data_IF_648673801021
#
_entry.id   IF_648673801021
#
_cell.length_a   1.000
_cell.length_b   1.000
_cell.length_c   1.000
_cell.angle_alpha   90.00
_cell.angle_beta   90.00
_cell.angle_gamma   90.00
#
_symmetry.space_group_name_H-M   'P 1'
#
loop_
_entity.id
_entity.type
_entity.pdbx_description
1 polymer ?
#
# COMPACT_ATOMS: atom_id res chain seq x y z
N UNK A 1 -28.07 14.08 -2.29
CA UNK A 1 -28.47 12.96 -2.07
C UNK A 1 -27.40 12.36 -3.04
N UNK A 2 -26.75 10.86 -2.65
CA UNK A 2 -25.46 10.94 -3.48
C UNK A 2 -25.82 10.03 -4.31
N UNK A 3 -25.13 10.64 -5.54
CA UNK A 3 -25.23 9.32 -6.94
C UNK A 3 -24.13 8.54 -6.76
N UNK A 4 -24.95 7.37 -6.19
CA UNK A 4 -23.96 6.34 -6.19
C UNK A 4 -23.69 6.14 -7.56
N UNK A 5 -22.34 5.61 -8.04
CA UNK A 5 -21.59 5.05 -9.11
C UNK A 5 -23.24 3.79 -9.05
N UNK A 6 -24.18 3.43 -9.90
CA UNK A 6 -24.94 2.46 -9.86
C UNK A 6 -24.58 1.55 -10.97
N UNK A 7 -23.96 0.49 -10.69
CA UNK A 7 -24.43 -0.91 -11.31
C UNK A 7 -25.44 -1.23 -12.28
N UNK A 8 -25.07 -1.36 -13.11
CA UNK A 8 -26.16 -2.12 -14.26
C UNK A 8 -26.69 -3.39 -13.11
N UNK A 9 -27.58 -3.47 -13.72
CA UNK A 9 -28.27 -5.29 -13.40
C UNK A 9 -27.62 -6.22 -14.02
N UNK A 10 -27.14 -5.75 -15.13
CA UNK A 10 -26.38 -7.00 -15.88
C UNK A 10 -25.19 -7.06 -15.20
N UNK A 11 -23.91 -5.78 -15.09
CA UNK A 11 -22.64 -5.97 -14.08
C UNK A 11 -22.98 -6.72 -12.76
N UNK A 12 -24.42 -6.19 -12.29
CA UNK A 12 -24.55 -7.14 -10.88
C UNK A 12 -24.11 -8.91 -11.27
N UNK A 13 -25.20 -9.02 -12.12
CA UNK A 13 -24.97 -10.19 -12.55
C UNK A 13 -23.88 -10.57 -13.31
N UNK A 14 -23.38 -10.07 -13.71
CA UNK A 14 -21.74 -10.68 -14.37
C UNK A 14 -20.70 -10.63 -12.66
N UNK A 15 -20.83 -10.30 -11.95
CA UNK A 15 -20.39 -9.69 -10.68
C UNK A 15 -20.58 -11.29 -9.95
N UNK A 16 -21.95 -11.57 -9.99
CA UNK A 16 -22.33 -13.01 -9.04
C UNK A 16 -21.59 -14.26 -10.13
N UNK A 17 -22.18 -13.99 -11.62
CA UNK A 17 -21.21 -15.24 -12.22
C UNK A 17 -19.60 -15.79 -12.15
N UNK A 18 -18.69 -14.86 -11.68
CA UNK A 18 -17.66 -14.62 -11.97
C UNK A 18 -17.16 -15.02 -10.10
N UNK A 19 -18.27 -14.45 -9.30
CA UNK A 19 -17.62 -15.19 -7.91
C UNK A 19 -18.20 -16.67 -7.66
N UNK A 20 -19.11 -17.34 -8.53
CA UNK A 20 -19.53 -18.35 -7.93
C UNK A 20 -18.67 -19.73 -9.39
N UNK A 21 -18.26 -18.45 -10.07
CA UNK A 21 -17.44 -19.57 -11.06
C UNK A 21 -16.16 -20.02 -10.38
N UNK A 22 -15.35 -18.98 -9.49
CA UNK A 22 -14.32 -18.60 -8.56
C UNK A 22 -14.46 -19.62 -7.76
N UNK A 23 -15.75 -19.92 -6.98
CA UNK A 23 -15.83 -21.11 -5.92
C UNK A 23 -15.98 -22.32 -6.28
N UNK A 24 -16.70 -22.59 -7.81
CA UNK A 24 -16.37 -23.63 -8.35
C UNK A 24 -15.22 -24.26 -8.54
N UNK A 25 -14.54 -23.26 -9.03
CA UNK A 25 -12.45 -24.10 -9.54
C UNK A 25 -12.12 -24.47 -8.22
N UNK A 26 -12.79 -23.53 -6.84
CA UNK A 26 -11.71 -23.82 -5.70
C UNK A 26 -12.43 -24.81 -4.84
N UNK A 27 -13.69 -25.45 -4.70
CA UNK A 27 -13.89 -26.65 -4.42
C UNK A 27 -13.39 -27.72 -5.18
N UNK A 28 -13.06 -28.17 -6.33
CA UNK A 28 -13.07 -28.87 -7.59
C UNK A 28 -14.46 -29.79 -7.64
N UNK A 29 -15.81 -28.93 -7.82
CA UNK A 29 -16.99 -29.62 -7.87
C UNK A 29 -17.83 -28.79 -9.06
N UNK A 30 -18.31 -29.64 -10.10
CA UNK A 30 -18.68 -29.04 -11.09
C UNK A 30 -18.50 -28.33 -12.03
N UNK A 31 -19.08 -28.06 -13.73
CA UNK A 31 -18.60 -27.03 -14.34
C UNK A 31 -19.45 -26.09 -14.33
N UNK A 32 -18.98 -25.12 -13.96
CA UNK A 32 -19.86 -23.41 -13.75
C UNK A 32 -20.93 -23.43 -14.54
N UNK A 33 -21.43 -23.99 -15.91
CA UNK A 33 -22.32 -23.77 -16.79
C UNK A 33 -23.66 -24.55 -16.72
N UNK A 34 -23.89 -24.83 -14.69
CA UNK A 34 -25.25 -25.49 -15.01
C UNK A 34 -26.06 -24.55 -13.95
N UNK A 35 -25.15 -23.40 -13.31
CA UNK A 35 -26.35 -22.56 -11.94
C UNK A 35 -26.66 -21.72 -12.82
N UNK A 36 -28.19 -21.61 -12.38
CA UNK A 36 -28.80 -20.47 -12.82
C UNK A 36 -29.21 -19.61 -11.68
N UNK A 37 -28.14 -18.07 -12.34
CA UNK A 37 -28.48 -17.21 -10.84
C UNK A 37 -29.31 -15.68 -11.16
N UNK A 38 -30.18 -15.87 -10.16
CA UNK A 38 -31.05 -14.49 -10.22
C UNK A 38 -30.82 -13.52 -9.42
N UNK A 39 -30.46 -12.55 -9.22
CA UNK A 39 -30.57 -11.54 -8.47
C UNK A 39 -31.86 -11.24 -7.66
N UNK A 40 -32.04 -11.23 -6.63
CA UNK A 40 -33.15 -10.88 -5.65
C UNK A 40 -32.87 -9.22 -5.70
N UNK A 41 -31.80 -9.12 -4.94
CA UNK A 41 -31.55 -7.09 -4.65
C UNK A 41 -29.70 -7.15 -4.18
N UNK A 42 -29.54 -5.80 -4.51
CA UNK A 42 -28.79 -5.63 -4.23
C UNK A 42 -28.81 -3.95 -3.51
N UNK A 43 -27.52 -4.20 -2.56
CA UNK A 43 -27.65 -2.46 -1.71
C UNK A 43 -26.26 -2.31 -1.09
N UNK A 44 -25.99 -1.06 -1.48
CA UNK A 44 -24.52 -0.58 -0.12
C UNK A 44 -24.61 0.03 0.43
N UNK A 45 -23.85 -1.04 1.83
CA UNK A 45 -23.80 -0.80 2.83
C UNK A 45 -22.68 0.01 3.56
N UNK A 46 -22.64 1.19 4.28
CA UNK A 46 -21.02 1.76 5.02
C UNK A 46 -20.33 0.82 5.45
N UNK A 47 -18.77 1.13 5.90
CA UNK A 47 -18.05 -0.16 6.57
C UNK A 47 -18.24 0.32 7.79
N UNK A 48 -18.24 1.74 8.10
CA UNK A 48 -18.19 2.63 9.38
C UNK A 48 -19.27 3.65 9.10
N UNK A 49 -19.82 3.78 10.71
CA UNK A 49 -20.53 5.39 10.71
C UNK A 49 -19.89 6.12 10.55
N UNK A 50 -18.48 6.67 10.43
CA UNK A 50 -17.89 7.83 9.81
C UNK A 50 -17.29 7.28 8.27
N UNK A 51 -16.64 8.40 7.77
CA UNK A 51 -16.05 7.88 6.82
C UNK A 51 -14.77 7.79 6.82
N UNK A 52 -14.88 6.37 6.55
CA UNK A 52 -13.20 5.65 6.78
C UNK A 52 -11.98 5.89 5.39
N UNK A 53 -11.14 6.17 5.23
CA UNK A 53 -10.64 6.40 4.15
C UNK A 53 -10.00 7.59 3.62
N UNK A 54 -8.56 8.18 3.41
CA UNK A 54 -8.49 9.40 3.10
C UNK A 54 -8.54 10.17 1.26
N UNK A 55 -8.32 8.70 0.33
CA UNK A 55 -8.52 8.92 -0.92
C UNK A 55 -9.63 8.29 -1.71
N UNK A 56 -10.98 7.62 -0.89
CA UNK A 56 -11.57 6.97 -1.50
C UNK A 56 -12.62 6.77 -0.88
N UNK A 57 -14.52 6.59 -1.13
CA UNK A 57 -15.58 6.21 -0.29
C UNK A 57 -15.14 4.30 -0.30
N UNK A 58 -15.24 3.80 0.76
CA UNK A 58 -15.74 2.38 0.80
C UNK A 58 -16.75 1.93 1.27
N UNK A 59 -17.58 1.10 0.50
CA UNK A 59 -19.02 0.54 0.80
C UNK A 59 -18.66 -1.01 0.76
N UNK A 60 -19.61 -2.18 1.12
CA UNK A 60 -19.73 -3.14 0.96
C UNK A 60 -20.82 -3.30 -0.03
N UNK A 61 -20.72 -4.04 -1.26
CA UNK A 61 -21.94 -4.50 -2.10
C UNK A 61 -22.18 -5.68 -1.59
N UNK A 62 -23.57 -5.65 -1.42
CA UNK A 62 -24.38 -7.02 -0.82
C UNK A 62 -25.17 -7.17 -1.80
N UNK A 63 -25.31 -8.16 -1.50
CA UNK A 63 -26.04 -9.09 -3.15
C UNK A 63 -26.59 -10.53 -2.57
N UNK A 64 -28.12 -10.00 -2.77
CA UNK A 64 -28.73 -11.32 -1.91
C UNK A 64 -29.27 -12.07 -3.59
N UNK A 65 -28.80 -13.42 -3.57
CA UNK A 65 -28.86 -14.05 -5.18
C UNK A 65 -29.67 -15.71 -4.95
N UNK A 66 -30.36 -15.71 -5.71
CA UNK A 66 -30.68 -16.83 -5.54
C UNK A 66 -30.11 -17.93 -6.56
N UNK A 67 -29.49 -18.79 -6.64
CA UNK A 67 -28.99 -19.93 -7.13
C UNK A 67 -29.56 -21.24 -7.71
N UNK A 68 -29.76 -21.63 -8.94
CA UNK A 68 -30.70 -23.24 -9.17
C UNK A 68 -29.24 -23.42 -9.32
N UNK A 69 -29.06 -25.03 -8.93
CA UNK A 69 -28.63 -26.31 -9.59
C UNK A 69 -29.19 -27.17 -10.15
N UNK A 70 -29.00 -27.80 -11.48
CA UNK A 70 -29.42 -29.06 -11.86
C UNK A 70 -28.59 -30.14 -11.34
N UNK A 71 -28.97 -30.91 -11.06
CA UNK A 71 -28.37 -32.36 -10.96
C UNK A 71 -28.74 -33.14 -12.12
N UNK A 72 -27.10 -33.99 -11.99
CA UNK A 72 -27.62 -34.96 -12.84
C UNK A 72 -28.82 -36.00 -12.79
N UNK A 73 -29.19 -35.90 -12.02
CA UNK A 73 -30.64 -37.11 -11.44
C UNK A 73 -31.57 -36.21 -11.15
N UNK A 74 -31.60 -35.14 -12.02
CA UNK A 74 -33.03 -34.17 -12.71
C UNK A 74 -33.67 -33.60 -11.20
N UNK A 75 -32.94 -33.09 -10.01
CA UNK A 75 -33.68 -32.73 -8.87
C UNK A 75 -33.37 -31.43 -9.06
N UNK A 76 -33.83 -30.15 -9.20
CA UNK A 76 -33.74 -29.04 -9.16
C UNK A 76 -33.50 -28.43 -7.72
N UNK A 77 -32.06 -28.09 -7.20
CA UNK A 77 -31.95 -27.53 -5.63
C UNK A 77 -31.91 -25.82 -5.99
N UNK A 78 -32.76 -25.31 -5.03
CA UNK A 78 -32.49 -24.05 -4.91
C UNK A 78 -31.70 -23.43 -3.71
N UNK A 79 -30.52 -22.70 -4.06
CA UNK A 79 -29.92 -22.08 -2.66
C UNK A 79 -30.08 -20.77 -2.78
N UNK A 80 -30.25 -20.02 -1.49
CA UNK A 80 -30.13 -18.56 -1.37
C UNK A 80 -29.01 -18.38 -0.57
N UNK A 81 -28.23 -17.45 -1.56
CA UNK A 81 -26.54 -17.02 -1.23
C UNK A 81 -26.52 -15.23 -1.12
N UNK A 82 -25.55 -14.85 0.17
CA UNK A 82 -25.65 -13.27 0.13
C UNK A 82 -24.38 -13.17 -0.13
N UNK A 83 -24.05 -12.68 -1.14
CA UNK A 83 -22.72 -12.56 -1.70
C UNK A 83 -22.54 -10.93 -1.67
N UNK A 84 -21.02 -10.52 -0.50
CA UNK A 84 -20.74 -9.43 -0.25
C UNK A 84 -19.10 -8.86 -0.84
N UNK A 85 -19.06 -7.85 -1.16
CA UNK A 85 -17.54 -7.47 -2.03
C UNK A 85 -17.39 -6.03 -1.18
N UNK A 86 -16.14 -5.62 -1.59
CA UNK A 86 -15.80 -5.12 -1.27
C UNK A 86 -15.31 -3.47 -2.10
N UNK A 87 -15.91 -2.26 -2.36
CA UNK A 87 -15.92 -1.44 -2.87
C UNK A 87 -14.97 0.10 -2.77
N UNK A 88 -14.64 0.42 -3.45
CA UNK A 88 -13.71 1.58 -3.55
C UNK A 88 -13.94 2.61 -4.65
N UNK A 89 -14.83 3.65 -4.46
CA UNK A 89 -15.48 4.49 -5.61
C UNK A 89 -14.21 6.10 -5.43
N UNK A 90 -13.93 6.74 -6.22
CA UNK A 90 -13.47 8.06 -6.18
C UNK A 90 -14.89 8.98 -5.47
N UNK A 91 -14.04 9.91 -4.42
CA UNK A 91 -15.22 10.69 -3.61
C UNK A 91 -15.55 12.06 -4.89
N UNK A 92 -16.57 11.79 -5.83
CA UNK A 92 -17.23 12.74 -6.94
C UNK A 92 -17.80 14.17 -6.34
N UNK A 93 -18.09 13.78 -4.83
CA UNK A 93 -18.33 15.17 -3.88
C UNK A 93 -18.07 16.15 -3.85
N UNK A 94 -16.79 16.18 -3.76
CA UNK A 94 -15.67 17.07 -2.95
C UNK A 94 -14.92 17.37 -4.19
N UNK A 95 -14.97 18.44 -4.79
CA UNK A 95 -14.45 19.53 -5.48
C UNK A 95 -12.39 19.43 -5.53
N UNK A 96 -12.30 19.76 -4.31
CA UNK A 96 -10.53 20.30 -3.82
C UNK A 96 -10.16 18.63 -3.50
N UNK A 97 -11.12 17.74 -3.29
CA UNK A 97 -10.59 16.29 -2.88
C UNK A 97 -10.42 15.62 -4.70
N UNK A 98 -11.49 15.94 -4.99
CA UNK A 98 -11.25 15.51 -6.70
C UNK A 98 -9.91 16.41 -7.40
N UNK A 99 -9.57 17.68 -7.44
CA UNK A 99 -8.64 18.39 -7.94
C UNK A 99 -7.37 17.59 -7.63
N UNK A 100 -7.42 17.32 -5.79
CA UNK A 100 -6.32 16.49 -5.11
C UNK A 100 -6.27 15.53 -5.85
N UNK A 101 -7.23 14.45 -6.32
CA UNK A 101 -6.91 13.06 -6.61
C UNK A 101 -6.65 13.19 -8.27
N UNK A 102 -7.18 13.98 -8.97
CA UNK A 102 -6.62 14.24 -10.23
C UNK A 102 -5.43 14.93 -10.41
N UNK A 103 -5.00 15.55 -10.14
CA UNK A 103 -3.63 15.66 -9.87
C UNK A 103 -2.50 15.04 -9.63
N UNK A 104 -2.89 14.06 -8.10
CA UNK A 104 -2.56 13.12 -7.60
C UNK A 104 -1.89 11.73 -8.68
N UNK A 105 -3.18 11.32 -9.75
CA UNK A 105 -3.59 10.87 -10.49
C UNK A 105 -3.71 8.75 -9.90
N UNK A 106 -3.70 9.13 -8.84
CA UNK A 106 -3.47 7.39 -8.02
C UNK A 106 -5.02 6.77 -8.02
N UNK A 107 -5.75 7.33 -8.48
CA UNK A 107 -7.12 6.44 -8.85
C UNK A 107 -7.47 6.23 -9.90
N UNK A 108 -7.22 6.58 -11.05
CA UNK A 108 -6.90 6.04 -12.21
C UNK A 108 -5.93 5.00 -12.30
N UNK A 109 -4.72 5.51 -11.51
CA UNK A 109 -3.31 4.24 -11.86
C UNK A 109 -3.96 3.24 -11.69
N UNK A 110 -4.75 3.13 -9.80
CA UNK A 110 -4.84 1.70 -9.24
C UNK A 110 -5.97 0.91 -10.17
N UNK A 111 -6.92 1.74 -10.73
CA UNK A 111 -7.42 1.26 -11.60
C UNK A 111 -7.01 0.37 -13.08
N UNK A 112 -5.65 0.88 -13.50
CA UNK A 112 -4.87 0.53 -14.68
C UNK A 112 -4.07 -1.10 -13.58
N UNK A 113 -3.44 -0.35 -12.62
CA UNK A 113 -2.92 -1.31 -12.01
C UNK A 113 -4.29 -3.25 -11.61
N UNK A 114 -4.87 -2.64 -11.48
CA UNK A 114 -6.07 -3.95 -10.69
C UNK A 114 -6.51 -4.70 -12.58
N UNK A 115 -6.73 -3.96 -13.25
CA UNK A 115 -7.50 -4.63 -14.57
C UNK A 115 -5.88 -4.76 -15.46
N UNK A 116 -5.25 -4.24 -15.42
CA UNK A 116 -4.35 -4.78 -16.70
C UNK A 116 -2.70 -5.30 -16.07
N UNK A 117 -2.74 -4.75 -14.98
CA UNK A 117 -1.20 -5.17 -14.24
C UNK A 117 -1.40 -6.59 -13.63
N UNK A 118 -2.07 -6.18 -12.53
CA UNK A 118 -2.20 -7.66 -11.31
C UNK A 118 -3.14 -8.89 -12.17
N UNK A 119 -3.54 -9.11 -13.16
CA UNK A 119 -4.09 -9.95 -13.79
C UNK A 119 -2.74 -10.86 -14.14
N UNK A 120 -1.86 -10.53 -14.60
CA UNK A 120 -0.62 -10.65 -15.50
C UNK A 120 0.32 -11.16 -14.45
N UNK A 121 0.19 -10.63 -13.29
CA UNK A 121 1.12 -10.75 -12.20
C UNK A 121 1.07 -12.31 -11.65
N UNK A 122 -0.08 -12.10 -11.35
CA UNK A 122 -0.99 -13.41 -10.48
C UNK A 122 -1.42 -14.74 -10.96
N UNK A 123 -1.73 -14.81 -12.54
CA UNK A 123 -1.31 -16.17 -13.44
C UNK A 123 0.26 -16.31 -13.10
N UNK A 124 1.31 -15.86 -13.16
CA UNK A 124 2.64 -16.44 -12.66
C UNK A 124 2.35 -16.84 -11.49
N UNK A 125 2.32 -15.83 -9.92
CA UNK A 125 1.83 -16.15 -8.91
C UNK A 125 0.88 -15.59 -8.27
N UNK A 126 -0.44 -16.58 -7.69
CA UNK A 126 -1.64 -16.22 -7.36
C UNK A 126 -1.39 -15.02 -5.74
N UNK A 127 -2.17 -14.40 -5.52
CA UNK A 127 -2.05 -14.39 -4.48
C UNK A 127 -1.06 -13.48 -3.38
N UNK A 128 -0.92 -12.49 -4.42
CA UNK A 128 -0.23 -11.46 -4.06
C UNK A 128 -1.31 -10.43 -3.68
N UNK A 129 -2.80 -9.86 -4.40
CA UNK A 129 -3.46 -8.56 -4.01
C UNK A 129 -5.26 -9.53 -3.69
N UNK A 130 -5.89 -8.85 -3.90
CA UNK A 130 -7.41 -9.12 -3.55
C UNK A 130 -8.13 -9.25 -4.65
N UNK A 131 -8.71 -10.19 -5.06
CA UNK A 131 -9.64 -10.48 -6.75
C UNK A 131 -10.07 -9.43 -6.88
N UNK A 132 -10.01 -8.42 -8.22
CA UNK A 132 -10.76 -7.66 -8.51
C UNK A 132 -11.88 -8.21 -9.29
N UNK A 133 -12.73 -7.77 -8.83
CA UNK A 133 -13.86 -8.14 -10.05
C UNK A 133 -14.78 -7.52 -11.05
N UNK A 134 -14.01 -6.03 -10.62
CA UNK A 134 -14.73 -5.10 -11.65
C UNK A 134 -13.96 -3.92 -11.61
N UNK A 135 -13.20 -2.93 -12.59
CA UNK A 135 -12.47 -2.00 -12.28
C UNK A 135 -13.03 -0.81 -13.70
N UNK A 136 -13.87 0.03 -12.82
CA UNK A 136 -14.37 1.18 -14.34
C UNK A 136 -13.63 2.05 -13.58
N UNK A 137 -13.85 3.44 -14.43
CA UNK A 137 -12.70 4.93 -14.30
C UNK A 137 -13.49 5.38 -12.70
N UNK A 138 -14.61 5.14 -12.19
CA UNK A 138 -14.43 5.57 -10.37
C UNK A 138 -15.01 4.78 -10.14
N UNK A 139 -14.91 3.06 -10.11
CA UNK A 139 -15.14 2.28 -8.97
C UNK A 139 -14.72 0.91 -9.31
N UNK A 140 -13.78 0.49 -8.18
CA UNK A 140 -13.42 -1.14 -8.25
C UNK A 140 -14.10 -1.79 -7.30
N UNK A 141 -14.39 -3.24 -7.61
CA UNK A 141 -14.66 -4.05 -6.72
C UNK A 141 -14.04 -5.61 -6.58
N UNK A 142 -14.14 -5.90 -5.43
CA UNK A 142 -12.90 -6.08 -4.67
C UNK A 142 -13.66 -7.78 -4.03
N UNK A 143 -12.87 -8.98 -4.04
CA UNK A 143 -13.66 -9.86 -2.91
C UNK A 143 -13.37 -8.69 -1.53
N UNK A 144 -14.57 -9.55 -0.56
CA UNK A 144 -14.29 -9.25 0.60
C UNK A 144 -13.41 -9.93 1.89
N UNK A 145 -12.30 -9.52 1.74
CA UNK A 145 -11.23 -10.27 2.63
C UNK A 145 -11.91 -10.52 3.97
N UNK A 146 -12.27 -10.19 4.95
CA UNK A 146 -12.98 -10.30 5.88
C UNK A 146 -13.35 -11.95 6.39
N UNK A 147 -14.39 -11.97 4.80
CA UNK A 147 -15.07 -13.27 4.91
C UNK A 147 -13.80 -14.73 4.85
N UNK A 148 -12.80 -13.89 4.30
CA UNK A 148 -11.51 -15.08 4.17
C UNK A 148 -10.53 -15.36 5.49
N UNK A 149 -10.96 -14.76 6.25
CA UNK A 149 -10.18 -14.77 7.82
C UNK A 149 -9.40 -13.15 7.70
N UNK A 150 -8.98 -12.61 6.74
CA UNK A 150 -8.22 -11.41 6.92
C UNK A 150 -8.34 -10.21 7.42
N UNK A 151 -7.22 -9.73 7.80
CA UNK A 151 -7.61 -7.98 8.82
C UNK A 151 -6.65 -7.57 8.68
N UNK A 152 -6.50 -6.27 9.34
CA UNK A 152 -5.41 -5.41 9.07
C UNK A 152 -4.14 -6.30 10.83
N UNK A 153 -3.03 -6.29 10.49
CA UNK A 153 -1.94 -6.84 11.52
C UNK A 153 -2.07 -5.80 13.02
N UNK A 154 -1.77 -4.30 12.26
CA UNK A 154 -1.34 -3.26 13.53
C UNK A 154 -2.80 -2.74 14.28
N UNK A 155 -2.04 -1.95 15.03
CA UNK A 155 -2.62 -1.09 16.03
C UNK A 155 -2.38 0.19 15.46
N UNK A 156 -2.81 1.00 16.47
CA UNK A 156 -2.99 2.67 15.66
C UNK A 156 -1.23 2.91 15.46
N UNK A 157 -0.26 2.10 16.33
CA UNK A 157 0.71 2.15 16.23
C UNK A 157 1.84 1.89 15.21
N UNK A 158 0.81 1.00 14.24
CA UNK A 158 1.25 0.87 13.25
C UNK A 158 2.67 -0.38 12.98
N UNK A 159 2.79 -0.91 13.76
CA UNK A 159 3.78 -1.91 14.47
C UNK A 159 3.32 -3.14 14.04
N UNK A 160 4.47 -3.76 13.11
CA UNK A 160 4.42 -5.34 13.03
C UNK A 160 5.71 -6.28 14.19
N UNK A 161 5.16 -7.38 14.18
CA UNK A 161 6.28 -8.51 15.14
C UNK A 161 6.84 -9.09 13.76
N UNK A 162 7.40 -9.88 14.01
CA UNK A 162 8.07 -10.42 12.98
C UNK A 162 7.42 -11.61 12.49
N UNK A 163 6.55 -12.62 12.51
CA UNK A 163 5.99 -13.34 11.79
C UNK A 163 5.17 -12.57 10.88
N UNK A 164 4.29 -11.30 11.26
CA UNK A 164 3.88 -10.28 10.15
C UNK A 164 4.69 -10.07 9.59
N UNK A 165 5.84 -9.08 9.65
CA UNK A 165 6.79 -9.02 8.72
C UNK A 165 7.55 -9.86 7.68
N UNK A 166 7.90 -10.84 8.01
CA UNK A 166 8.27 -12.66 7.08
C UNK A 166 6.88 -12.45 6.37
N UNK A 167 5.91 -12.57 6.90
CA UNK A 167 4.21 -12.74 5.99
C UNK A 167 4.63 -11.97 5.06
N UNK A 168 4.75 -11.20 5.13
CA UNK A 168 4.80 -10.02 4.59
C UNK A 168 5.95 -9.78 3.00
N UNK A 169 7.09 -10.04 3.82
CA UNK A 169 8.39 -10.00 3.24
C UNK A 169 8.32 -11.36 1.93
N UNK A 170 7.69 -12.06 2.23
CA UNK A 170 7.25 -13.57 1.57
C UNK A 170 6.60 -12.90 0.22
N UNK A 171 5.58 -12.42 0.61
CA UNK A 171 4.53 -12.12 -0.59
C UNK A 171 5.06 -10.76 -1.61
N UNK A 172 5.76 -10.40 -0.80
CA UNK A 172 6.42 -8.74 -1.95
C UNK A 172 7.70 -9.64 -2.65
N UNK A 173 8.30 -10.71 -1.91
CA UNK A 173 9.46 -11.28 -3.28
C UNK A 173 8.86 -11.96 -3.62
N UNK A 174 7.27 -12.68 -3.78
CA UNK A 174 6.71 -13.29 -4.86
C UNK A 174 6.12 -12.33 -5.30
N UNK A 175 6.08 -11.01 -5.19
CA UNK A 175 5.41 -9.99 -6.40
C UNK A 175 6.27 -9.74 -7.13
N UNK A 176 7.63 -9.75 -6.09
CA UNK A 176 8.34 -8.59 -7.27
C UNK A 176 9.40 -9.64 -8.24
N UNK A 177 9.45 -11.38 -7.92
CA UNK A 177 9.39 -12.29 -8.81
C UNK A 177 8.26 -12.76 -9.54
N UNK A 178 7.13 -12.63 -9.70
CA UNK A 178 5.94 -12.38 -10.64
C UNK A 178 6.51 -11.26 -12.19
N UNK A 179 6.74 -10.14 -11.35
CA UNK A 179 7.10 -8.94 -12.21
C UNK A 179 8.25 -9.64 -13.60
N UNK A 180 9.70 -9.52 -12.98
CA UNK A 180 11.17 -10.36 -13.40
C UNK A 180 10.42 -11.37 -14.66
N UNK A 181 9.48 -12.21 -14.33
CA UNK A 181 9.43 -13.55 -15.07
C UNK A 181 8.46 -12.87 -16.28
N UNK A 182 7.74 -12.27 -15.60
CA UNK A 182 6.85 -11.93 -16.18
C UNK A 182 7.60 -11.09 -17.77
N UNK A 183 8.49 -9.90 -17.41
CA UNK A 183 9.51 -9.37 -18.24
C UNK A 183 10.07 -10.33 -19.14
N UNK A 184 10.56 -11.52 -18.77
CA UNK A 184 11.66 -12.99 -19.12
C UNK A 184 10.39 -13.03 -19.93
N UNK A 185 9.27 -13.47 -19.95
CA UNK A 185 7.87 -14.53 -20.56
C UNK A 185 7.62 -13.27 -22.09
N UNK A 186 7.42 -12.04 -21.67
CA UNK A 186 6.68 -11.00 -22.72
C UNK A 186 8.29 -10.76 -23.49
N UNK A 187 9.22 -10.51 -23.14
CA UNK A 187 10.81 -10.00 -23.75
C UNK A 187 10.27 -8.46 -23.75
N UNK A 188 10.15 -8.00 -23.25
CA UNK A 188 9.66 -6.58 -22.74
C UNK A 188 9.30 -5.99 -21.59
N UNK A 189 10.06 -5.07 -21.40
CA UNK A 189 9.87 -4.48 -20.07
C UNK A 189 8.04 -4.14 -19.77
N UNK A 190 8.05 -4.06 -18.33
CA UNK A 190 6.50 -3.97 -17.64
C UNK A 190 6.31 -2.29 -18.01
N UNK A 191 6.94 -1.66 -17.69
CA UNK A 191 7.02 -0.29 -17.97
C UNK A 191 6.64 0.66 -19.67
N UNK A 192 7.23 -0.40 -20.32
CA UNK A 192 6.82 -0.07 -21.77
C UNK A 192 5.00 -0.68 -21.74
N UNK A 193 4.82 -2.09 -21.78
CA UNK A 193 3.59 -2.48 -21.49
C UNK A 193 2.52 -1.82 -20.93
N UNK A 194 3.00 -1.09 -19.88
CA UNK A 194 1.74 -0.32 -18.94
C UNK A 194 2.15 0.85 -18.59
N UNK A 195 2.59 2.14 -19.28
CA UNK A 195 3.47 3.13 -19.07
C UNK A 195 2.42 3.78 -17.86
N UNK A 196 1.71 4.49 -18.02
CA UNK A 196 0.92 4.84 -17.17
C UNK A 196 0.41 4.33 -15.68
N UNK A 197 0.13 2.84 -15.57
CA UNK A 197 0.10 2.19 -13.92
C UNK A 197 1.09 2.68 -13.22
N UNK A 198 2.80 2.40 -13.71
CA UNK A 198 3.37 2.54 -13.05
C UNK A 198 4.84 3.29 -12.64
N UNK A 199 4.41 4.74 -13.22
CA UNK A 199 5.09 6.36 -13.42
C UNK A 199 5.18 6.31 -11.56
N UNK A 200 6.52 6.94 -11.43
CA UNK A 200 6.45 7.67 -10.22
C UNK A 200 5.72 8.64 -9.53
N UNK A 201 4.92 8.77 -8.67
CA UNK A 201 3.97 10.34 -8.95
C UNK A 201 4.03 10.21 -7.46
N UNK A 202 4.42 9.79 -6.63
CA UNK A 202 4.55 9.94 -5.25
C UNK A 202 5.91 10.96 -4.54
N UNK A 203 6.66 10.81 -5.65
CA UNK A 203 7.70 11.52 -5.38
C UNK A 203 8.56 12.13 -7.10
N UNK A 204 7.47 13.01 -7.97
CA UNK A 204 8.26 13.37 -9.05
C UNK A 204 9.08 13.59 -9.15
N UNK A 205 10.25 13.63 -9.68
CA UNK A 205 11.92 14.47 -9.93
C UNK A 205 11.14 15.23 -10.83
N UNK A 206 11.66 17.07 -10.56
CA UNK A 206 11.62 17.88 -11.35
C UNK A 206 10.89 18.49 -11.27
N UNK A 207 10.13 18.44 -10.32
CA UNK A 207 9.04 19.55 -9.89
C UNK A 207 9.03 21.00 -9.44
N UNK A 208 7.80 21.62 -10.17
CA UNK A 208 8.08 23.03 -9.73
C UNK A 208 7.37 22.76 -8.02
N UNK A 209 8.10 24.18 -7.21
CA UNK A 209 7.86 24.30 -6.19
C UNK A 209 6.12 24.50 -5.48
N UNK A 210 5.72 24.66 -6.72
CA UNK A 210 4.35 24.94 -6.17
C UNK A 210 3.23 23.33 -6.41
N UNK A 211 3.99 22.36 -7.16
CA UNK A 211 3.57 21.13 -7.63
C UNK A 211 2.91 20.67 -5.72
N UNK A 212 1.89 20.06 -6.01
CA UNK A 212 1.08 19.49 -5.09
C UNK A 212 1.73 18.36 -3.92
N UNK A 213 2.70 17.34 -4.89
CA UNK A 213 3.65 16.84 -4.04
C UNK A 213 4.61 17.24 -3.24
N UNK A 214 5.34 18.10 -3.98
CA UNK A 214 6.52 18.89 -3.53
C UNK A 214 5.96 20.00 -2.28
N UNK A 215 5.13 20.14 -2.47
CA UNK A 215 4.62 21.59 -1.12
C UNK A 215 4.20 20.10 -0.03
N UNK A 216 3.44 19.08 0.00
CA UNK A 216 3.48 18.04 0.86
C UNK A 216 4.13 17.46 1.17
N UNK A 217 5.52 17.53 0.86
CA UNK A 217 6.86 17.15 1.33
C UNK A 217 7.27 18.22 2.26
N UNK A 218 7.29 19.25 1.55
CA UNK A 218 8.31 20.39 2.31
C UNK A 218 7.17 20.46 3.71
N UNK A 219 6.07 20.60 3.64
CA UNK A 219 5.24 20.67 4.86
C UNK A 219 5.48 19.52 6.02
N UNK A 220 5.67 18.25 5.56
CA UNK A 220 6.31 17.18 5.96
C UNK A 220 7.28 17.77 6.75
N UNK A 221 8.56 18.55 6.32
CA UNK A 221 10.04 18.13 6.85
C UNK A 221 9.61 19.76 7.47
N UNK A 222 8.34 20.78 7.31
CA UNK A 222 8.35 21.92 8.36
C UNK A 222 7.77 21.21 9.85
N UNK A 223 7.05 20.51 9.88
CA UNK A 223 6.42 19.31 10.92
C UNK A 223 7.67 18.78 11.86
N UNK A 224 8.25 18.20 10.98
CA UNK A 224 9.77 17.41 11.63
C UNK A 224 10.63 18.70 12.38
N UNK A 225 10.68 19.66 11.65
CA UNK A 225 11.81 20.58 12.02
C UNK A 225 11.03 20.86 13.43
N UNK A 226 9.68 21.23 13.34
CA UNK A 226 9.20 22.03 14.62
C UNK A 226 8.94 20.83 15.67
N UNK A 227 8.85 19.49 15.35
CA UNK A 227 9.06 18.35 16.72
C UNK A 227 10.87 18.12 17.11
N UNK A 228 11.67 18.20 16.38
CA UNK A 228 13.04 18.41 16.80
C UNK A 228 12.91 19.31 17.29
N UNK A 229 12.38 20.65 17.20
CA UNK A 229 12.88 21.59 18.55
C UNK A 229 12.23 21.30 19.62
N UNK A 230 11.49 20.44 19.99
CA UNK A 230 10.76 19.75 21.01
C UNK A 230 11.48 19.10 21.90
N UNK A 231 12.77 18.26 21.17
CA UNK A 231 13.46 16.84 21.77
C UNK A 231 15.24 17.75 22.46
N UNK A 232 15.05 17.26 23.51
CA UNK A 232 16.25 18.10 24.35
C UNK A 232 17.69 17.39 23.95
N UNK A 233 17.20 16.23 23.58
CA UNK A 233 18.45 15.66 22.89
C UNK A 233 19.42 16.11 22.04
N UNK A 234 18.74 16.85 21.21
CA UNK A 234 19.09 18.14 20.05
C UNK A 234 19.53 19.15 20.34
N UNK A 235 19.29 19.65 21.55
CA UNK A 235 19.42 21.57 21.67
C UNK A 235 20.97 21.70 21.44
N UNK A 236 21.78 21.40 21.36
CA UNK A 236 22.96 22.18 21.09
C UNK A 236 23.35 21.62 19.46
N UNK A 237 22.79 21.10 18.78
CA UNK A 237 23.12 20.94 17.34
C UNK A 237 21.78 21.00 16.56
N UNK A 238 20.86 22.01 16.79
CA UNK A 238 19.48 22.13 16.31
C UNK A 238 19.81 22.92 15.08
N UNK A 239 20.50 24.15 14.95
CA UNK A 239 20.76 24.75 13.98
C UNK A 239 21.08 24.22 12.79
N UNK A 240 22.05 22.86 12.69
CA UNK A 240 22.78 22.12 11.88
C UNK A 240 21.78 21.30 11.49
N UNK A 241 20.93 20.77 12.43
CA UNK A 241 19.82 19.39 12.09
C UNK A 241 19.02 20.45 11.36
N UNK A 242 18.79 21.13 11.62
CA UNK A 242 17.17 22.02 10.64
C UNK A 242 17.46 22.88 9.55
N UNK A 243 19.16 23.06 9.36
CA UNK A 243 19.53 23.57 8.65
C UNK A 243 19.91 22.19 7.02
N UNK A 244 20.63 21.08 7.39
CA UNK A 244 20.47 20.25 6.72
C UNK A 244 19.20 19.18 6.41
N UNK A 245 17.81 19.47 7.43
CA UNK A 245 16.87 18.73 7.46
C UNK A 245 16.34 18.56 5.59
N UNK A 246 15.91 19.33 5.45
CA UNK A 246 15.48 19.14 4.12
C UNK A 246 15.89 18.94 3.00
N UNK A 247 17.54 19.15 2.76
CA UNK A 247 18.26 18.86 1.52
C UNK A 247 18.48 16.78 2.02
N UNK A 248 18.69 16.31 3.26
CA UNK A 248 19.04 15.07 3.48
C UNK A 248 17.62 14.41 3.20
N UNK A 249 16.63 15.29 3.36
CA UNK A 249 14.95 14.29 3.19
C UNK A 249 14.61 14.23 1.78
N UNK A 250 15.49 15.08 0.79
CA UNK A 250 15.26 15.23 -0.37
C UNK A 250 15.75 15.00 -1.22
N UNK A 251 16.51 13.55 -1.01
CA UNK A 251 17.55 12.81 -1.68
C UNK A 251 16.02 11.52 -2.28
N UNK A 252 15.18 11.73 -1.43
CA UNK A 252 13.60 10.60 -1.87
C UNK A 252 13.38 10.96 -3.61
N UNK A 253 13.15 12.25 -3.97
CA UNK A 253 12.88 12.18 -5.20
C UNK A 253 13.77 11.91 -6.05
N UNK A 254 15.20 11.36 -6.36
CA UNK A 254 15.74 10.64 -7.50
C UNK A 254 16.01 9.27 -7.28
N UNK A 255 16.34 9.38 -5.84
CA UNK A 255 16.28 7.46 -5.27
C UNK A 255 14.46 7.05 -5.59
N UNK A 256 13.50 7.59 -5.44
CA UNK A 256 12.31 6.97 -5.66
C UNK A 256 12.05 6.80 -7.63
N UNK A 257 13.03 7.06 -8.55
CA UNK A 257 12.54 6.84 -9.91
C UNK A 257 12.86 5.22 -10.47
N UNK A 258 12.43 5.28 -11.39
CA UNK A 258 12.94 3.90 -11.94
C UNK A 258 14.60 4.10 -11.90
N UNK A 259 15.42 3.20 -11.64
CA UNK A 259 16.83 3.06 -11.91
C UNK A 259 17.45 2.63 -13.01
N UNK A 260 18.43 3.37 -13.39
CA UNK A 260 18.96 3.01 -14.86
C UNK A 260 20.36 2.28 -14.63
N UNK A 261 20.47 1.85 -13.14
CA UNK A 261 21.53 0.97 -12.75
C UNK A 261 21.06 -0.06 -12.22
N UNK A 262 19.95 -0.54 -11.42
CA UNK A 262 19.90 -1.18 -11.13
C UNK A 262 18.28 -2.55 -11.42
N UNK A 263 18.25 -3.55 -10.93
CA UNK A 263 17.03 -4.28 -11.99
C UNK A 263 15.67 -3.58 -11.39
N UNK A 264 14.72 -3.18 -12.72
CA UNK A 264 13.59 -2.56 -11.56
C UNK A 264 12.17 -3.69 -11.99
N UNK A 265 11.50 -3.59 -10.82
CA UNK A 265 10.18 -4.39 -10.52
C UNK A 265 8.83 -3.46 -10.82
N UNK A 266 8.08 -4.31 -10.61
CA UNK A 266 6.61 -3.35 -10.60
C UNK A 266 6.67 -3.40 -9.01
N UNK A 267 6.59 -2.58 -8.37
CA UNK A 267 7.05 -2.14 -6.88
C UNK A 267 4.90 -1.82 -6.85
N UNK A 268 4.73 -1.55 -5.03
CA UNK A 268 3.72 -1.40 -4.74
C UNK A 268 4.01 0.01 -4.21
N UNK A 269 4.79 0.57 -3.99
CA UNK A 269 5.62 2.04 -3.53
C UNK A 269 4.65 2.93 -1.88
N UNK A 270 3.53 1.83 -1.71
CA UNK A 270 2.72 2.19 -0.35
C UNK A 270 2.89 1.10 0.93
N UNK A 271 3.86 0.32 1.01
CA UNK A 271 4.05 -0.52 1.85
C UNK A 271 3.71 -0.55 3.19
N UNK A 272 2.68 0.36 3.83
CA UNK A 272 2.97 0.04 5.17
C UNK A 272 1.76 -0.54 5.86
N UNK A 273 1.57 -0.78 7.45
CA UNK A 273 0.76 -1.84 7.75
C UNK A 273 -0.85 -2.12 7.64
N UNK A 274 -1.25 -0.85 7.31
CA UNK A 274 -2.60 -0.47 6.87
C UNK A 274 -3.04 -1.48 5.60
N UNK A 275 -1.63 -1.22 4.97
CA UNK A 275 -2.09 -1.58 3.50
C UNK A 275 -1.85 -3.21 3.13
N UNK A 276 -1.55 -3.84 4.10
CA UNK A 276 -0.79 -5.16 4.44
C UNK A 276 -2.34 -6.31 5.12
N UNK A 277 -3.09 -7.17 4.79
CA UNK A 277 -3.61 -7.76 5.24
C UNK A 277 -3.32 -9.24 5.53
N UNK A 278 -3.21 -9.75 6.91
CA UNK A 278 -3.08 -10.79 7.23
C UNK A 278 -4.52 -11.68 7.57
N UNK A 279 -3.90 -12.83 6.82
CA UNK A 279 -4.98 -13.94 7.52
C UNK A 279 -4.58 -14.70 8.37
N UNK A 280 -5.67 -14.95 9.29
CA UNK A 280 -5.14 -15.74 10.33
C UNK A 280 -6.19 -16.91 10.36
N UNK A 281 -5.52 -18.09 10.99
CA UNK A 281 -6.52 -19.80 11.16
C UNK A 281 -7.68 -18.78 12.12
N UNK A 282 -8.66 -19.87 12.52
CA UNK A 282 -9.83 -19.67 13.63
C UNK A 282 -9.68 -19.05 14.51
N UNK A 283 -8.37 -19.66 15.37
CA UNK A 283 -8.15 -19.48 16.88
C UNK A 283 -7.04 -19.00 16.86
N UNK A 284 -5.73 -18.71 16.00
CA UNK A 284 -4.45 -18.34 15.69
C UNK A 284 -4.29 -17.00 15.80
N UNK A 285 -3.69 -16.16 16.22
CA UNK A 285 -3.15 -15.01 16.60
C UNK A 285 -1.74 -14.66 15.53
N UNK A 286 -0.97 -16.06 14.67
CA UNK A 286 -0.15 -15.57 13.90
C UNK A 286 -0.67 -15.72 12.42
N UNK A 287 0.53 -15.03 11.75
CA UNK A 287 -0.39 -14.58 10.27
C UNK A 287 -0.16 -15.87 9.43
N UNK A 288 -1.16 -16.40 8.51
CA UNK A 288 -0.80 -17.40 7.56
C UNK A 288 -0.08 -17.20 6.40
N UNK A 289 -0.50 -16.03 5.81
CA UNK A 289 -0.34 -15.20 4.37
C UNK A 289 -0.91 -13.82 4.69
N UNK A 290 -0.29 -12.91 3.53
CA UNK A 290 -1.31 -11.39 3.71
C UNK A 290 -1.19 -11.17 2.07
N UNK A 291 -2.35 -10.05 1.98
CA UNK A 291 -2.60 -9.54 0.73
C UNK A 291 -2.23 -8.12 0.90
N UNK A 292 -1.57 -7.42 -0.17
CA UNK A 292 -1.89 -6.14 -0.48
C UNK A 292 -2.64 -5.50 -1.10
N UNK A 293 -3.20 -4.64 -0.14
CA UNK A 293 -4.01 -3.74 -0.96
C UNK A 293 -3.69 -2.25 -1.36
N UNK A 294 -4.36 -1.59 -2.58
CA UNK A 294 -3.89 0.18 -2.69
C UNK A 294 -2.94 0.04 -3.26
N UNK A 295 -2.63 -0.15 -4.38
CA UNK A 295 -2.05 0.13 -5.30
C UNK A 295 -1.57 1.13 -6.09
N UNK A 296 -2.02 2.31 -5.47
CA UNK A 296 -2.48 3.59 -5.98
C UNK A 296 -1.21 4.65 -6.45
N UNK A 297 0.31 3.95 -5.85
CA UNK A 297 1.44 4.53 -5.92
C UNK A 297 2.41 3.65 -6.90
N UNK A 298 1.98 2.75 -7.16
CA UNK A 298 2.50 1.78 -7.81
C UNK A 298 3.85 2.17 -8.78
N UNK A 299 4.48 1.96 -9.04
CA UNK A 299 5.61 2.26 -9.48
C UNK A 299 6.49 1.21 -10.34
N UNK A 300 7.73 1.73 -11.06
CA UNK A 300 8.28 0.67 -11.66
C UNK A 300 9.91 1.24 -11.16
N UNK A 301 10.13 0.28 -10.55
CA UNK A 301 11.71 1.19 -9.16
C UNK A 301 12.31 -0.48 -8.82
N UNK A 302 13.48 -0.14 -8.38
CA UNK A 302 14.11 -1.15 -7.39
C UNK A 302 13.54 -1.82 -6.54
N UNK A 303 13.85 -3.30 -6.32
CA UNK A 303 12.45 -3.99 -5.17
C UNK A 303 12.84 -3.69 -3.88
N UNK A 304 14.34 -3.10 -3.90
CA UNK A 304 14.58 -2.50 -2.44
C UNK A 304 13.63 -1.33 -1.56
N UNK A 305 13.68 -0.63 -2.47
CA UNK A 305 12.37 0.87 -2.28
C UNK A 305 10.93 -0.13 -1.79
N UNK A 306 10.62 -0.36 -2.18
CA UNK A 306 9.27 -1.21 -1.75
C UNK A 306 9.71 -2.01 -0.11
N UNK A 307 10.67 -2.96 -0.16
CA UNK A 307 11.21 -3.72 0.42
C UNK A 307 11.52 -2.60 2.35
N UNK A 308 12.65 -1.74 1.68
CA UNK A 308 12.94 -1.07 3.16
C UNK A 308 11.90 -0.32 3.59
N UNK A 309 10.97 0.44 2.55
CA UNK A 309 9.75 0.72 3.17
C UNK A 309 8.56 -0.23 4.11
N UNK A 310 8.62 -1.88 3.93
CA UNK A 310 8.02 -2.62 4.26
C UNK A 310 8.56 -2.97 5.70
N UNK A 311 10.41 -3.05 5.95
CA UNK A 311 10.62 -3.17 7.10
C UNK A 311 10.93 -2.20 8.20
N UNK A 312 10.55 -1.40 7.27
CA UNK A 312 10.96 0.50 8.14
C UNK A 312 9.68 1.10 8.78
N UNK A 313 9.14 1.28 8.10
CA UNK A 313 7.57 2.10 8.72
C UNK A 313 6.53 0.75 9.44
N UNK A 314 6.47 0.17 9.64
CA UNK A 314 5.93 -0.61 10.91
C UNK A 314 6.83 -1.04 11.66
N UNK A 315 8.25 -0.38 11.66
CA UNK A 315 8.67 -1.33 12.95
C UNK A 315 9.26 0.07 13.51
N UNK A 316 10.12 -0.38 14.76
CA UNK A 316 10.54 0.21 15.87
C UNK A 316 12.60 0.57 15.02
N UNK A 317 12.89 1.20 15.68
CA UNK A 317 14.51 1.26 15.49
C UNK A 317 14.97 0.02 16.42
N UNK A 318 14.29 -0.30 17.52
CA UNK A 318 14.73 -1.75 18.33
C UNK A 318 14.33 -2.85 17.55
N UNK A 319 13.21 -2.79 16.92
CA UNK A 319 13.39 -4.02 16.00
C UNK A 319 14.03 -3.97 15.01
N UNK A 320 14.20 -3.03 14.20
CA UNK A 320 15.39 -3.50 13.02
C UNK A 320 17.14 -4.04 13.72
N UNK A 321 17.29 -3.29 15.11
CA UNK A 321 18.40 -3.55 15.24
C UNK A 321 18.37 -5.02 15.65
N UNK A 322 17.94 -5.65 15.69
CA UNK A 322 17.57 -6.81 16.06
C UNK A 322 17.49 -7.94 14.87
N UNK A 323 16.34 -7.48 13.40
CA UNK A 323 15.71 -8.24 12.71
C UNK A 323 16.18 -8.33 11.33
N UNK A 324 16.28 -7.09 11.30
CA UNK A 324 16.47 -6.23 9.69
C UNK A 324 17.00 -6.86 8.83
N UNK A 325 18.68 -7.44 9.00
CA UNK A 325 19.53 -8.16 8.10
C UNK A 325 18.54 -9.57 8.06
N UNK A 326 18.03 -10.38 9.03
CA UNK A 326 17.22 -11.50 8.49
C UNK A 326 15.93 -11.31 7.66
N UNK A 327 15.26 -10.61 8.21
CA UNK A 327 14.45 -9.97 7.06
C UNK A 327 14.94 -9.80 5.46
N UNK A 328 15.78 -9.20 5.22
CA UNK A 328 17.02 -8.56 3.90
C UNK A 328 16.90 -9.96 3.38
N UNK A 329 17.97 -10.72 4.58
CA UNK A 329 18.09 -12.46 3.75
C UNK A 329 17.31 -13.13 3.58
N UNK A 330 15.66 -13.51 4.40
CA UNK A 330 14.81 -13.78 4.09
C UNK A 330 13.84 -13.52 2.94
N UNK A 331 13.82 -12.13 2.46
CA UNK A 331 13.60 -11.08 0.95
C UNK A 331 14.46 -12.33 -0.35
N UNK A 332 15.35 -11.53 -0.18
CA UNK A 332 16.51 -12.66 -0.97
C UNK A 332 16.22 -13.91 -1.18
N UNK A 333 16.50 -14.99 -0.35
CA UNK A 333 15.89 -16.06 -0.48
C UNK A 333 14.56 -16.23 -0.98
N UNK A 334 13.30 -15.66 -0.81
CA UNK A 334 12.30 -16.13 -0.84
C UNK A 334 12.32 -15.78 -2.61
N UNK A 335 12.81 -14.61 -2.95
CA UNK A 335 12.85 -14.51 -4.46
C UNK A 335 13.62 -14.88 -5.30
N UNK A 336 14.60 -15.57 -4.61
CA UNK A 336 15.56 -16.46 -5.51
C UNK A 336 14.83 -17.84 -5.54
N UNK A 337 14.06 -18.46 -4.55
CA UNK A 337 12.85 -19.40 -4.67
C UNK A 337 12.02 -19.70 -5.56
N UNK A 338 11.89 -18.32 -6.09
CA UNK A 338 10.39 -18.28 -6.87
C UNK A 338 11.05 -18.32 -8.44
N UNK A 339 12.16 -17.19 -8.29
CA UNK A 339 13.04 -17.17 -9.77
C UNK A 339 13.40 -19.06 -10.17
N UNK A 340 13.83 -19.74 -9.20
CA UNK A 340 14.38 -20.81 -9.44
C UNK A 340 13.20 -21.44 -10.19
N UNK A 341 11.87 -21.48 -9.55
CA UNK A 341 10.73 -22.60 -9.84
C UNK A 341 10.52 -22.06 -11.20
N UNK A 342 10.44 -21.16 -11.74
CA UNK A 342 10.09 -20.73 -13.26
C UNK A 342 11.74 -20.51 -13.91
N UNK A 343 12.52 -21.72 -13.31
CA UNK A 343 14.21 -21.54 -14.04
C UNK A 343 14.51 -20.76 -14.52
N UNK A 344 14.72 -19.53 -13.76
CA UNK A 344 15.47 -18.36 -13.64
C UNK A 344 16.67 -18.51 -12.64
N UNK A 345 17.99 -17.77 -12.57
CA UNK A 345 18.57 -17.49 -11.57
C UNK A 345 18.13 -15.90 -10.98
N UNK A 346 18.16 -15.93 -9.79
CA UNK A 346 18.22 -14.40 -9.56
C UNK A 346 19.84 -13.59 -9.18
N UNK A 347 20.68 -14.26 -9.28
CA UNK A 347 21.86 -13.19 -9.81
C UNK A 347 21.84 -13.23 -11.37
N UNK A 348 21.43 -13.21 -11.93
CA UNK A 348 21.05 -12.55 -13.40
C UNK A 348 20.49 -11.14 -13.38
N UNK A 349 19.43 -11.20 -12.30
CA UNK A 349 18.39 -9.50 -12.13
C UNK A 349 19.45 -8.73 -11.08
N UNK A 350 19.59 -10.09 -9.58
CA UNK A 350 19.90 -9.10 -8.35
C UNK A 350 21.16 -9.97 -7.82
N UNK A 351 22.26 -9.71 -7.93
CA UNK A 351 23.21 -10.46 -7.48
C UNK A 351 23.52 -10.26 -5.94
N UNK A 352 24.26 -10.69 -5.26
CA UNK A 352 24.12 -10.60 -3.78
C UNK A 352 25.01 -9.29 -3.01
N UNK A 353 26.13 -8.84 -4.30
CA UNK A 353 26.56 -7.81 -3.80
C UNK A 353 25.70 -6.41 -4.09
N UNK A 354 24.96 -6.37 -5.24
CA UNK A 354 24.08 -5.54 -5.71
C UNK A 354 22.47 -5.66 -5.10
N UNK A 355 22.81 -6.52 -4.23
CA UNK A 355 21.33 -6.48 -3.15
C UNK A 355 21.89 -5.76 -1.94
N UNK A 356 22.97 -6.04 -1.60
CA UNK A 356 23.46 -5.17 -0.21
C UNK A 356 23.98 -4.05 -0.75
N UNK A 357 24.24 -3.55 -1.77
CA UNK A 357 24.54 -2.19 -2.64
C UNK A 357 23.56 -1.66 -2.51
N UNK A 358 22.37 -1.66 -3.16
CA UNK A 358 20.87 -1.47 -3.12
C UNK A 358 20.44 -0.97 -1.05
N UNK A 359 20.52 -1.94 -0.62
CA UNK A 359 20.33 -1.50 0.77
C UNK A 359 20.62 -0.47 1.39
N UNK A 360 22.17 -0.43 1.12
CA UNK A 360 23.07 1.06 1.65
C UNK A 360 22.40 1.75 1.05
N UNK A 361 22.04 1.77 -0.15
CA UNK A 361 21.59 3.19 -1.06
C UNK A 361 20.20 3.56 -0.60
N UNK A 362 19.21 3.01 -1.19
CA UNK A 362 18.05 2.51 -0.71
C UNK A 362 17.64 3.15 1.28
N UNK A 363 17.87 2.14 2.00
CA UNK A 363 18.11 2.43 3.53
C UNK A 363 17.52 3.61 3.85
N UNK A 364 17.99 4.88 3.66
CA UNK A 364 17.64 6.61 3.88
C UNK A 364 16.27 6.85 3.58
N UNK A 365 15.44 5.67 2.55
CA UNK A 365 13.98 6.14 1.86
C UNK A 365 13.53 5.49 2.71
N UNK A 366 13.59 4.49 3.44
CA UNK A 366 12.66 4.10 4.42
C UNK A 366 12.52 4.61 5.60
N UNK A 367 13.20 5.42 6.32
CA UNK A 367 12.99 6.14 7.05
C UNK A 367 12.36 7.58 6.54
N UNK A 368 12.97 8.07 5.74
CA UNK A 368 11.96 9.34 4.86
C UNK A 368 10.91 9.34 4.92
N UNK A 369 10.19 7.95 4.09
CA UNK A 369 8.87 7.34 3.80
C UNK A 369 8.10 7.18 5.39
N UNK A 370 8.89 6.79 6.30
CA UNK A 370 8.16 6.62 7.59
C UNK A 370 8.08 8.01 8.46
N UNK A 371 9.16 9.03 8.39
CA UNK A 371 8.39 10.02 8.84
C UNK A 371 7.45 11.04 8.07
N UNK A 372 7.63 10.48 6.63
CA UNK A 372 6.37 10.98 5.70
C UNK A 372 4.76 10.75 5.96
N UNK A 373 4.67 9.42 6.06
CA UNK A 373 3.67 8.96 6.76
C UNK A 373 3.22 8.80 7.89
N UNK A 374 4.11 8.46 9.03
CA UNK A 374 3.13 8.17 10.39
C UNK A 374 2.72 9.67 10.88
N UNK A 375 3.47 10.72 10.16
CA UNK A 375 3.09 11.99 11.28
C UNK A 375 1.84 12.09 10.62
N UNK A 376 1.28 11.33 9.90
CA UNK A 376 -0.06 11.98 9.64
C UNK A 376 -1.16 10.48 9.61
N UNK A 377 -0.42 9.27 10.02
CA UNK A 377 -1.40 7.92 9.59
C UNK A 377 -1.44 7.87 11.42
N UNK A 378 -0.44 8.26 11.80
CA UNK A 378 -0.79 7.55 13.56
C UNK A 378 -1.53 8.96 14.58
N UNK A 379 -1.73 10.11 13.82
CA UNK A 379 -2.37 11.12 14.54
C UNK A 379 -3.38 10.68 15.28
N UNK A 380 -3.85 10.96 16.88
CA UNK A 380 -4.73 10.75 17.60
C UNK A 380 -6.34 11.07 16.73
N UNK A 381 -7.50 10.16 16.26
CA UNK A 381 -8.56 10.56 15.72
C UNK A 381 -9.37 11.58 16.65
N UNK A 382 -9.47 11.94 17.88
CA UNK A 382 -9.82 13.18 18.41
C UNK A 382 -9.41 14.06 17.19
N UNK A 383 -8.10 14.58 16.96
CA UNK A 383 -7.35 15.59 16.43
C UNK A 383 -7.85 15.59 14.83
N UNK A 384 -8.00 14.02 14.30
CA UNK A 384 -8.33 14.23 13.21
C UNK A 384 -9.55 14.73 12.19
N UNK A 385 -10.72 14.34 13.72
CA UNK A 385 -12.18 14.01 13.25
C UNK A 385 -12.49 15.26 12.64
N UNK A 386 -12.19 16.70 13.47
CA UNK A 386 -12.46 18.27 13.04
C UNK A 386 -12.39 18.59 11.82
N UNK A 387 -11.36 18.46 10.95
CA UNK A 387 -10.58 18.47 9.45
C UNK A 387 -11.35 17.88 8.84
N UNK A 388 -11.60 16.29 9.11
CA UNK A 388 -12.44 15.36 8.00
C UNK A 388 -13.53 16.03 7.77
N UNK A 389 -14.23 16.60 8.83
CA UNK A 389 -15.60 16.93 8.82
C UNK A 389 -16.26 18.08 7.43
N UNK A 390 -14.90 18.93 6.92
CA UNK A 390 -15.06 20.05 6.28
C UNK A 390 -14.17 20.48 5.05
N UNK A 391 -14.87 20.75 4.02
CA UNK A 391 -14.52 20.97 2.47
C UNK A 391 -12.76 21.70 2.90
N UNK A 392 -12.93 22.82 3.63
CA UNK A 392 -11.98 23.73 3.88
C UNK A 392 -10.90 23.35 4.98
N UNK A 393 -11.35 22.27 5.90
CA UNK A 393 -10.66 21.79 6.86
C UNK A 393 -9.57 20.51 5.59
N UNK A 394 -10.01 20.31 4.94
CA UNK A 394 -9.04 19.19 3.84
C UNK A 394 -8.03 20.04 3.44
N UNK A 395 -8.56 21.27 2.32
CA UNK A 395 -7.25 22.55 2.36
C UNK A 395 -6.40 22.50 3.34
N UNK A 396 -6.74 23.00 4.14
CA UNK A 396 -5.93 23.73 5.25
C UNK A 396 -5.56 22.94 5.98
N UNK A 397 -5.79 21.39 6.20
CA UNK A 397 -4.95 20.45 6.56
C UNK A 397 -3.50 20.12 6.14
N UNK A 398 -3.68 20.44 4.66
CA UNK A 398 -2.48 19.93 3.75
C UNK A 398 -1.32 21.01 3.22
N UNK A 399 -2.17 22.10 4.09
CA UNK A 399 -1.65 23.72 4.35
C UNK A 399 -0.50 23.89 5.91
N UNK A 400 -0.62 25.25 6.40
CA UNK A 400 -0.69 25.38 7.72
C UNK A 400 -1.06 24.99 9.10
N UNK A 401 -2.02 24.28 8.77
CA UNK A 401 -2.71 23.59 9.98
C UNK A 401 -1.68 22.38 10.27
N UNK A 402 -1.54 21.90 9.67
CA UNK A 402 -0.68 20.66 9.55
C UNK A 402 0.81 20.65 11.12
N UNK A 403 0.98 21.61 10.91
CA UNK A 403 2.08 21.66 11.85
C UNK A 403 1.42 22.18 13.09
N UNK A 404 0.45 23.27 13.33
CA UNK A 404 -0.13 22.93 14.69
C UNK A 404 -0.82 21.51 15.15
N UNK A 405 -1.08 20.81 13.98
CA UNK A 405 -1.81 19.66 14.84
C UNK A 405 -0.61 18.54 15.49
N UNK A 406 0.45 18.63 14.47
CA UNK A 406 1.39 17.63 14.37
C UNK A 406 2.02 17.96 15.95
N UNK A 407 2.12 18.75 16.26
CA UNK A 407 2.98 19.61 17.25
C UNK A 407 1.57 19.59 18.53
N UNK A 408 0.35 19.86 18.44
CA UNK A 408 -0.16 19.02 19.47
C UNK A 408 -0.17 17.95 19.58
N UNK A 409 -0.55 16.76 18.66
CA UNK A 409 -0.70 15.85 18.68
C UNK A 409 0.72 15.38 19.77
N UNK A 410 2.20 15.59 19.17
CA UNK A 410 3.34 15.62 20.14
C UNK A 410 3.47 16.14 21.37
N UNK A 411 2.72 16.75 21.75
CA UNK A 411 2.79 17.40 23.08
C UNK A 411 1.83 16.68 23.90
N UNK A 412 0.28 16.49 23.36
CA UNK A 412 -0.69 16.19 24.26
C UNK A 412 -0.87 14.11 24.18
N UNK A 413 0.23 13.61 23.32
CA UNK A 413 -0.33 11.94 22.56
C UNK A 413 0.99 11.44 23.21
N UNK A 414 1.27 10.62 24.20
CA UNK A 414 2.67 10.08 24.55
C UNK A 414 3.02 8.87 23.05
N UNK A 415 1.63 8.09 22.77
CA UNK A 415 1.89 7.39 21.91
C UNK A 415 2.54 8.01 20.47
N UNK A 416 1.80 9.07 19.93
CA UNK A 416 2.28 9.60 18.78
C UNK A 416 3.91 10.24 19.12
N UNK A 417 4.22 10.64 20.31
CA UNK A 417 5.57 11.62 20.46
C UNK A 417 6.42 10.58 20.60
N UNK A 418 5.94 9.04 21.07
CA UNK A 418 7.31 8.10 20.93
C UNK A 418 7.69 7.46 20.05
N UNK A 419 6.58 7.34 18.98
CA UNK A 419 6.88 6.89 17.74
C UNK A 419 7.94 8.04 16.95
N UNK A 420 7.09 9.18 16.69
CA UNK A 420 8.03 9.69 15.81
C UNK A 420 9.04 10.36 16.74
N UNK A 421 9.49 10.55 18.03
CA UNK A 421 11.21 10.48 18.38
C UNK A 421 11.88 9.76 18.26
N UNK A 422 11.11 8.49 17.71
CA UNK A 422 12.27 7.03 17.85
C UNK A 422 12.27 7.07 16.32
N UNK A 423 11.45 7.84 14.63
CA UNK A 423 11.84 7.73 13.76
C UNK A 423 12.91 9.15 12.71
N UNK A 424 12.92 10.03 13.94
CA UNK A 424 13.18 11.16 14.12
C UNK A 424 14.91 11.20 14.25
N UNK A 425 14.76 10.65 15.25
CA UNK A 425 16.18 10.16 16.32
C UNK A 425 17.18 9.21 15.02
N UNK A 426 16.30 8.27 14.73
CA UNK A 426 17.09 7.23 13.95
C UNK A 426 17.83 7.78 12.38
N UNK A 427 16.76 8.45 12.25
CA UNK A 427 16.82 9.76 11.24
C UNK A 427 17.89 10.38 11.13
N UNK A 428 18.22 11.50 12.08
CA UNK A 428 19.00 12.60 12.63
C UNK A 428 20.33 11.86 12.68
N UNK A 429 20.41 10.72 13.82
CA UNK A 429 21.53 9.99 14.07
C UNK A 429 22.52 9.69 13.11
N UNK A 430 21.58 9.13 12.02
CA UNK A 430 22.40 8.30 11.20
C UNK A 430 22.45 9.21 10.17
N UNK A 431 22.01 10.07 9.54
CA UNK A 431 22.09 10.42 8.12
C UNK A 431 22.39 12.42 8.22
N UNK A 432 22.30 12.96 9.39
CA UNK A 432 22.48 14.19 9.45
C UNK A 432 23.63 14.71 10.39
N UNK A 433 23.51 13.91 11.52
CA UNK A 433 24.73 13.79 12.39
C UNK A 433 25.97 12.62 12.71
N UNK A 434 25.90 11.91 11.78
CA UNK A 434 26.78 10.83 11.51
C UNK A 434 27.93 11.54 10.76
N UNK A 435 29.03 11.70 11.22
CA UNK A 435 29.90 12.31 10.39
C UNK A 435 30.40 10.91 9.49
N UNK A 436 30.45 11.56 8.07
CA UNK A 436 30.82 10.79 7.49
C UNK A 436 32.30 10.46 7.24
N UNK A 437 33.19 9.26 7.86
CA UNK A 437 34.36 8.99 8.37
C UNK A 437 35.76 9.61 6.79
N UNK A 438 34.40 9.89 5.60
CA UNK A 438 35.59 10.51 3.97
C UNK A 438 35.67 11.83 4.21
N UNK A 439 35.04 12.61 5.48
CA UNK A 439 35.63 14.18 5.31
C UNK A 439 36.78 14.36 6.05
N UNK A 440 37.87 13.65 6.00
CA UNK A 440 38.98 13.54 7.52
C UNK A 440 40.22 12.97 6.57
N UNK A 441 40.35 12.51 5.49
CA UNK A 441 41.53 12.22 4.56
C UNK A 441 41.84 13.07 3.69
#
# INVERSE_FOLDING_TARGET
MATAIELSPHEIEGLCQQYFGHQSVAEATTTPNNLQLNVIRYHLKPISDSPSGFLGHHRYLVIDVQVGSKSEDGRDSIAFNRIRFFTKAAPVEVASRMDYLEEFGVFKKEIIVYRDVLPQLQEIFPGVAPKCYYADNNLLVFEELQQGGYRMGAGRDGLLDYEHLQCAVKTLATMHAASIVFEVKQGVKINQIFPPAIEENAYPSQLDEKHVRYQNFANGVEVFGELIKQMPKYEKQLDYILSNLKTKMSVIFPLAQTSKEFCNVFSHGDLWANNVMFQYGKYGDSPIQCRFVDFQLARYAPPMLDLITLLTIPSSREFRSKYLTELLEEYYRFMGEFLKREQLNIEDFLSPQEFWKTFEEYRICGLIESCLFSHLTILPPELTQCLTATTDGFSDFFARKRVEICLKAFNTDEFYRQRLTDMLEDFVDNYILKKTEEEGK
#
